data_IF_271048990602
#
_entry.id   IF_271048990602
#
_cell.length_a   1.000
_cell.length_b   1.000
_cell.length_c   1.000
_cell.angle_alpha   90.00
_cell.angle_beta   90.00
_cell.angle_gamma   90.00
#
_symmetry.space_group_name_H-M   'P 1'
#
loop_
_entity.id
_entity.type
_entity.pdbx_description
1 polymer ?
#
# COMPACT_ATOMS: atom_id res chain seq x y z
N UNK A 1 18.56 21.38 -0.96
CA UNK A 1 18.38 20.56 0.53
C UNK A 1 16.22 20.51 0.56
N UNK A 2 15.78 20.08 0.80
CA UNK A 2 14.28 20.14 1.05
C UNK A 2 13.11 19.73 0.53
N UNK A 3 13.81 19.15 -1.07
CA UNK A 3 12.58 18.67 -2.27
C UNK A 3 12.51 17.35 -2.03
N UNK A 4 13.28 16.01 -2.10
CA UNK A 4 13.69 14.88 -2.03
C UNK A 4 12.62 14.29 -0.93
N UNK A 5 12.45 14.99 0.45
CA UNK A 5 11.75 14.34 1.59
C UNK A 5 10.13 14.51 1.90
N UNK A 6 9.55 15.85 1.38
CA UNK A 6 8.44 15.93 1.20
C UNK A 6 7.55 15.04 -0.53
N UNK A 7 8.51 14.76 -1.14
CA UNK A 7 8.00 14.03 -2.39
C UNK A 7 8.19 12.21 -1.74
N UNK A 8 8.84 11.83 -1.15
CA UNK A 8 8.99 10.40 -0.35
C UNK A 8 7.48 10.00 0.23
N UNK A 9 7.76 11.18 1.48
CA UNK A 9 6.18 11.10 1.92
C UNK A 9 4.82 11.51 1.41
N UNK A 10 4.87 12.18 0.07
CA UNK A 10 3.51 12.68 -0.62
C UNK A 10 3.08 10.72 -1.16
N UNK A 11 3.98 10.15 -1.71
CA UNK A 11 4.12 8.83 -2.52
C UNK A 11 3.89 7.69 -1.33
N UNK A 12 3.97 7.89 -0.03
CA UNK A 12 3.97 7.25 0.86
C UNK A 12 2.65 7.33 1.61
N UNK A 13 2.18 7.96 1.59
CA UNK A 13 0.74 8.38 1.75
C UNK A 13 -0.51 7.75 0.89
N UNK A 14 0.15 8.04 -0.43
CA UNK A 14 -0.62 7.47 -1.71
C UNK A 14 -0.72 6.58 -1.88
N UNK A 15 0.47 5.52 -1.67
CA UNK A 15 0.55 3.97 -1.53
C UNK A 15 -0.05 3.20 -0.22
N UNK A 16 -0.33 3.89 1.14
CA UNK A 16 -0.53 3.17 1.93
C UNK A 16 -2.35 3.32 1.57
N UNK A 17 -2.99 4.88 1.49
CA UNK A 17 -4.36 4.53 0.49
C UNK A 17 -4.65 3.97 -0.19
N UNK A 18 -3.79 3.66 -1.38
CA UNK A 18 -3.93 2.06 -2.36
C UNK A 18 -4.20 0.71 -1.43
N UNK A 19 -3.35 0.87 -0.97
CA UNK A 19 -3.34 -0.80 0.24
C UNK A 19 -4.57 -0.58 0.50
N UNK A 20 -5.18 0.57 1.56
CA UNK A 20 -6.34 0.16 2.48
C UNK A 20 -7.56 -0.08 1.20
N UNK A 21 -7.96 1.26 0.39
CA UNK A 21 -9.07 0.86 -0.25
C UNK A 21 -9.03 -0.44 -1.36
N UNK A 22 -8.37 -1.21 -1.30
CA UNK A 22 -7.38 -2.59 -1.75
C UNK A 22 -8.02 -3.55 -1.19
N UNK A 23 -7.56 -3.85 -0.01
CA UNK A 23 -8.58 -4.19 1.27
C UNK A 23 -9.68 -3.86 1.34
N UNK A 24 -10.44 -2.71 1.32
CA UNK A 24 -11.77 -2.59 1.40
C UNK A 24 -12.19 -2.98 0.40
N UNK A 25 -12.14 -2.93 -1.31
CA UNK A 25 -12.50 -3.36 -1.68
C UNK A 25 -12.77 -4.79 -1.90
N UNK A 26 -11.85 -5.80 -1.10
CA UNK A 26 -11.39 -7.61 -0.89
C UNK A 26 -12.42 -7.59 -0.21
N UNK A 27 -12.86 -7.12 0.98
CA UNK A 27 -13.64 -7.84 2.36
C UNK A 27 -12.76 -7.50 3.25
N UNK A 28 -11.37 -6.98 2.81
CA UNK A 28 -10.12 -7.74 4.01
C UNK A 28 -9.36 -8.85 3.34
N UNK A 29 -9.64 -9.39 2.62
CA UNK A 29 -8.95 -10.54 1.81
C UNK A 29 -7.72 -10.42 1.09
N UNK A 30 -6.65 -10.24 1.74
CA UNK A 30 -5.12 -10.01 1.49
C UNK A 30 -4.73 -10.29 -0.02
N UNK A 31 -4.89 -11.32 -0.02
CA UNK A 31 -4.58 -12.00 -1.42
C UNK A 31 -5.76 -11.69 -2.68
N UNK A 32 -6.71 -11.00 -2.34
CA UNK A 32 -7.60 -10.71 -3.47
C UNK A 32 -7.07 -8.73 -3.68
N UNK A 33 -6.92 -8.20 -2.66
CA UNK A 33 -6.39 -7.07 -2.28
C UNK A 33 -4.74 -6.69 -3.18
N UNK A 34 -4.24 -7.79 -3.11
CA UNK A 34 -2.69 -7.91 -3.70
C UNK A 34 -3.56 -8.14 -5.47
N UNK A 35 -4.34 -8.73 -5.96
CA UNK A 35 -4.68 -8.74 -7.25
C UNK A 35 -5.23 -7.41 -7.76
N UNK A 36 -6.19 -6.56 -6.85
CA UNK A 36 -7.00 -5.62 -7.03
C UNK A 36 -5.68 -4.37 -7.44
N UNK A 37 -4.89 -4.50 -6.64
CA UNK A 37 -3.61 -3.32 -6.84
C UNK A 37 -2.56 -4.25 -7.97
N UNK A 38 -2.57 -5.00 -8.90
CA UNK A 38 -1.94 -5.74 -9.82
C UNK A 38 -0.62 -6.13 -9.54
N UNK A 39 -0.44 -5.88 -8.12
CA UNK A 39 0.91 -6.66 -7.97
C UNK A 39 1.17 -7.86 -6.92
N UNK A 40 2.45 -8.48 -6.51
CA UNK A 40 2.66 -9.82 -6.41
C UNK A 40 2.57 -9.82 -4.92
N UNK A 41 1.69 -11.05 -4.53
CA UNK A 41 1.44 -10.59 -3.36
C UNK A 41 2.52 -10.63 -1.95
N UNK A 42 3.82 -11.35 -2.12
CA UNK A 42 4.73 -10.80 -1.21
C UNK A 42 5.20 -9.38 -0.94
N UNK A 43 5.09 -8.59 -1.73
CA UNK A 43 5.22 -7.13 -2.10
C UNK A 43 4.08 -6.55 -1.62
N UNK A 44 2.76 -7.17 -1.56
CA UNK A 44 1.90 -6.33 -0.74
C UNK A 44 1.96 -6.30 0.46
N UNK A 45 2.09 -7.93 1.13
CA UNK A 45 3.04 -7.97 2.67
C UNK A 45 3.94 -7.01 3.10
N UNK A 46 5.00 -7.11 1.95
CA UNK A 46 5.79 -5.87 2.98
C UNK A 46 5.50 -4.47 2.90
N UNK A 47 4.72 -4.08 1.50
CA UNK A 47 3.94 -2.42 1.73
C UNK A 47 3.44 -2.83 2.60
N UNK A 48 2.06 -3.47 3.31
CA UNK A 48 1.56 -3.65 4.57
C UNK A 48 1.86 -3.58 5.54
N UNK A 49 3.54 -4.42 5.75
CA UNK A 49 4.45 -3.98 7.26
C UNK A 49 4.98 -2.97 7.12
N UNK A 50 5.22 -2.48 5.88
CA UNK A 50 6.56 -0.70 5.83
C UNK A 50 5.05 0.05 6.51
N UNK A 51 3.88 0.18 6.14
CA UNK A 51 2.80 1.39 6.64
C UNK A 51 2.18 0.95 7.65
N UNK A 52 2.48 -0.19 8.33
CA UNK A 52 1.76 -0.74 9.68
C UNK A 52 0.56 -1.31 9.54
N UNK A 53 0.08 -1.73 8.21
CA UNK A 53 -1.46 -2.00 8.09
C UNK A 53 -1.37 -3.15 8.64
N UNK A 54 -2.50 -4.00 9.20
CA UNK A 54 -2.88 -4.96 9.78
C UNK A 54 -3.61 -6.27 8.71
#
# INVERSE_FOLDING_TARGET
>A
GETGDNLSGLLGDTERQAIIKALEAAGGNKSEAAKILGIHRSGFYQKMRKYKIQ
#
